data_IF_549201991004
#
_entry.id   IF_549201991004
#
_cell.length_a   1.000
_cell.length_b   1.000
_cell.length_c   1.000
_cell.angle_alpha   90.00
_cell.angle_beta   90.00
_cell.angle_gamma   90.00
#
_symmetry.space_group_name_H-M   'P 1'
#
loop_
_entity.id
_entity.type
_entity.pdbx_description
1 polymer ?
#
# COMPACT_ATOMS: atom_id res chain seq x y z
N UNK A 1 35.66 9.03 -29.39
CA UNK A 1 35.58 10.08 -28.78
C UNK A 1 33.99 8.94 -28.01
N UNK A 2 34.28 9.32 -26.56
CA UNK A 2 33.05 9.14 -25.50
C UNK A 2 32.61 10.28 -25.70
N UNK A 3 30.99 10.16 -26.32
CA UNK A 3 30.23 11.26 -25.96
C UNK A 3 29.99 12.09 -24.42
N UNK A 4 30.33 13.56 -24.52
CA UNK A 4 29.95 14.19 -23.14
C UNK A 4 28.94 13.10 -22.20
N UNK A 5 29.05 12.81 -21.10
CA UNK A 5 27.90 12.24 -20.10
C UNK A 5 27.14 13.09 -19.98
N UNK A 6 26.09 13.03 -20.45
CA UNK A 6 24.91 13.90 -19.99
C UNK A 6 24.61 13.94 -18.36
N UNK A 7 24.57 15.27 -18.14
CA UNK A 7 24.78 15.17 -16.72
C UNK A 7 23.25 15.09 -16.25
N UNK A 8 23.33 14.41 -14.96
CA UNK A 8 21.68 14.27 -14.99
C UNK A 8 21.20 15.68 -14.45
N UNK A 9 19.95 16.19 -15.20
CA UNK A 9 19.43 17.35 -15.24
C UNK A 9 18.20 17.30 -14.40
N UNK A 10 17.96 17.70 -13.05
CA UNK A 10 16.82 17.45 -12.05
C UNK A 10 16.07 18.96 -12.50
N UNK A 11 14.89 18.86 -12.34
CA UNK A 11 13.67 19.31 -12.39
C UNK A 11 13.09 19.53 -10.79
N UNK A 12 13.83 20.48 -10.49
CA UNK A 12 13.56 20.81 -8.85
C UNK A 12 11.96 21.39 -8.43
N UNK A 13 11.33 21.96 -9.79
CA UNK A 13 10.18 22.44 -9.39
C UNK A 13 8.76 21.21 -9.80
N UNK A 14 9.29 20.30 -10.34
CA UNK A 14 8.67 19.00 -10.49
C UNK A 14 8.16 18.37 -9.40
N UNK A 15 9.30 18.46 -8.10
CA UNK A 15 8.83 17.73 -6.96
C UNK A 15 7.97 17.78 -6.35
N UNK A 16 7.63 19.17 -5.79
CA UNK A 16 6.41 19.83 -5.21
C UNK A 16 4.99 19.02 -5.78
N UNK A 17 4.58 19.55 -6.92
CA UNK A 17 3.63 18.91 -7.52
C UNK A 17 3.73 16.84 -7.66
N UNK A 18 4.43 16.49 -8.09
CA UNK A 18 4.61 14.75 -7.71
C UNK A 18 4.46 14.30 -6.59
N UNK A 19 4.77 15.14 -5.52
CA UNK A 19 4.36 14.95 -4.01
C UNK A 19 2.91 14.87 -3.54
N UNK A 20 2.70 16.36 -3.38
CA UNK A 20 1.03 16.00 -4.17
C UNK A 20 0.30 15.35 -4.60
N UNK A 21 0.64 14.94 -5.80
CA UNK A 21 -0.22 13.61 -6.34
C UNK A 21 0.18 12.26 -5.67
N UNK A 22 1.30 12.31 -5.69
CA UNK A 22 1.37 11.18 -4.40
C UNK A 22 0.59 10.99 -3.33
N UNK A 23 0.89 12.02 -2.55
CA UNK A 23 0.28 12.01 -0.53
C UNK A 23 -1.29 11.90 -1.45
N UNK A 24 -1.98 12.64 -2.25
CA UNK A 24 -3.70 12.57 -2.98
C UNK A 24 -4.35 10.97 -3.08
N UNK A 25 -3.04 10.72 -3.88
CA UNK A 25 -3.48 9.16 -4.46
C UNK A 25 -2.93 8.04 -3.61
N UNK A 26 -2.02 7.62 -3.28
CA UNK A 26 -1.54 6.97 -2.62
C UNK A 26 -1.59 6.89 -0.94
N UNK A 27 -1.83 7.97 -1.02
CA UNK A 27 -2.04 8.16 0.85
C UNK A 27 -4.04 8.12 0.91
N UNK A 28 -4.58 8.32 -0.32
CA UNK A 28 -6.16 7.77 0.31
C UNK A 28 -6.41 6.37 0.76
N UNK A 29 -7.55 6.24 1.38
CA UNK A 29 -8.23 4.71 2.13
C UNK A 29 -8.24 3.41 1.11
N UNK A 30 -7.43 2.58 1.20
CA UNK A 30 -7.55 1.12 0.36
C UNK A 30 -7.07 -0.05 1.16
N UNK A 31 -7.07 -0.85 0.46
CA UNK A 31 -6.54 -2.02 0.90
C UNK A 31 -5.56 -1.89 2.34
N UNK A 32 -4.44 -1.53 1.30
CA UNK A 32 -3.01 -1.87 2.63
C UNK A 32 -3.71 -0.88 3.55
N UNK A 33 -3.71 0.42 3.28
CA UNK A 33 -3.99 1.70 4.39
C UNK A 33 -4.87 0.94 5.42
N UNK A 34 -5.81 0.58 5.30
CA UNK A 34 -7.28 0.06 5.72
C UNK A 34 -6.74 -1.13 6.88
N UNK A 35 -6.02 -1.96 6.35
CA UNK A 35 -5.44 -3.53 6.53
C UNK A 35 -4.20 -2.84 7.81
N UNK A 36 -3.51 -2.10 7.69
CA UNK A 36 -2.68 -1.30 8.30
C UNK A 36 -3.20 -0.67 9.23
N UNK A 37 -4.27 -0.12 9.17
CA UNK A 37 -5.30 0.82 10.74
C UNK A 37 -5.82 -0.31 11.56
N UNK A 38 -6.30 -1.83 10.95
CA UNK A 38 -6.25 -2.46 11.29
C UNK A 38 -5.86 -3.63 12.29
N UNK A 39 -4.30 -3.49 11.73
CA UNK A 39 -3.39 -4.30 12.30
C UNK A 39 -2.71 -3.54 13.74
N UNK A 40 -2.75 -2.05 13.00
CA UNK A 40 -2.02 -1.62 13.86
C UNK A 40 -3.32 -1.02 15.08
N UNK A 41 -4.41 -1.07 14.89
CA UNK A 41 -5.73 -1.28 16.23
C UNK A 41 -6.10 -2.61 16.78
N UNK A 42 -5.51 -3.47 16.27
CA UNK A 42 -5.70 -5.01 17.11
C UNK A 42 -3.89 -5.17 17.97
N UNK A 43 -3.07 -5.25 16.85
CA UNK A 43 -1.74 -5.70 17.45
C UNK A 43 -0.58 -4.59 17.66
N UNK A 44 -1.72 -3.36 17.75
CA UNK A 44 -0.22 -2.15 18.14
C UNK A 44 1.17 -1.99 17.29
N UNK A 45 1.57 -1.02 17.06
CA UNK A 45 2.46 -0.79 16.19
C UNK A 45 3.94 -1.74 16.00
N UNK A 46 4.39 -2.06 17.50
CA UNK A 46 5.79 -2.59 17.25
C UNK A 46 5.58 -4.15 17.12
N UNK A 47 4.23 -5.08 17.19
CA UNK A 47 3.65 -6.35 16.43
C UNK A 47 3.23 -6.08 15.06
N UNK A 48 3.40 -5.25 14.71
CA UNK A 48 2.52 -4.52 13.06
C UNK A 48 3.93 -4.28 12.09
N UNK A 49 4.89 -4.18 12.93
CA UNK A 49 6.08 -3.94 11.84
C UNK A 49 6.33 -4.91 10.43
N UNK A 50 6.32 -6.03 10.89
CA UNK A 50 7.00 -7.10 10.19
C UNK A 50 5.50 -7.02 9.28
N UNK A 51 4.73 -6.24 8.99
CA UNK A 51 3.29 -6.70 7.97
C UNK A 51 3.83 -5.18 7.67
N UNK A 52 3.90 -4.37 7.74
CA UNK A 52 3.97 -2.87 7.58
C UNK A 52 5.94 -2.85 6.64
N UNK A 53 6.69 -3.61 7.21
CA UNK A 53 7.84 -3.69 6.23
C UNK A 53 7.64 -4.38 4.71
N UNK A 54 6.54 -5.50 4.92
CA UNK A 54 5.91 -6.51 3.97
C UNK A 54 5.14 -5.40 2.71
N UNK A 55 4.24 -4.93 3.18
CA UNK A 55 3.36 -4.35 2.92
C UNK A 55 4.51 -2.79 1.60
N UNK A 56 5.21 -2.31 2.33
CA UNK A 56 6.52 -1.38 1.67
C UNK A 56 6.84 -2.42 0.97
N UNK A 57 7.85 -2.97 1.20
CA UNK A 57 8.55 -4.08 0.27
C UNK A 57 7.53 -4.42 -1.25
N UNK A 58 6.41 -5.22 -0.79
CA UNK A 58 5.17 -5.80 -1.96
C UNK A 58 4.91 -4.01 -3.06
N UNK A 59 5.25 -2.76 -2.55
CA UNK A 59 5.07 -1.78 -3.00
C UNK A 59 5.84 -1.32 -3.29
N UNK A 60 7.24 -1.51 -3.14
CA UNK A 60 8.64 -1.13 -4.08
C UNK A 60 8.81 -2.30 -4.99
N UNK A 61 8.46 -2.96 -5.17
CA UNK A 61 8.36 -4.59 -6.57
C UNK A 61 7.19 -3.78 -7.39
N UNK A 62 5.99 -3.03 -6.85
CA UNK A 62 5.00 -2.13 -7.71
C UNK A 62 5.66 -0.94 -8.82
N UNK A 63 6.52 -0.34 -7.70
CA UNK A 63 7.31 0.78 -7.89
C UNK A 63 8.21 0.29 -8.95
N UNK A 64 8.96 -0.42 -9.26
CA UNK A 64 9.62 -0.94 -9.98
C UNK A 64 9.27 -1.39 -11.16
N UNK A 65 8.53 -2.34 -11.36
CA UNK A 65 7.79 -2.67 -12.17
C UNK A 65 6.91 -1.52 -12.80
N UNK A 66 6.31 -0.39 -12.59
CA UNK A 66 6.30 0.93 -13.23
C UNK A 66 7.19 1.40 -13.89
N UNK A 67 8.72 1.68 -13.26
CA UNK A 67 9.43 2.30 -13.64
C UNK A 67 9.89 1.62 -14.66
N UNK A 68 9.98 0.11 -14.82
CA UNK A 68 10.86 -0.46 -16.13
C UNK A 68 9.83 -0.65 -17.11
N UNK A 69 8.53 0.12 -16.83
CA UNK A 69 7.54 -0.05 -18.48
C UNK A 69 6.56 -1.64 -18.16
N UNK A 70 7.58 -2.69 -17.49
CA UNK A 70 7.10 -4.24 -17.54
C UNK A 70 5.50 -4.06 -17.13
N UNK A 71 4.69 -2.83 -16.26
CA UNK A 71 3.60 -2.74 -16.06
C UNK A 71 2.51 -3.09 -17.49
N UNK A 72 2.89 -2.54 -18.24
CA UNK A 72 2.29 -1.75 -19.31
C UNK A 72 2.19 -3.48 -20.22
N UNK A 73 3.40 -4.43 -20.25
CA UNK A 73 3.24 -5.59 -21.05
C UNK A 73 2.24 -6.81 -19.69
N UNK A 74 2.78 -6.63 -18.59
CA UNK A 74 1.90 -7.45 -17.43
C UNK A 74 0.06 -7.05 -17.79
N UNK A 75 -0.18 -6.10 -17.90
CA UNK A 75 -1.67 -5.54 -17.99
C UNK A 75 -1.88 -5.28 -19.80
N UNK A 76 -1.02 -6.28 -20.25
CA UNK A 76 -1.76 -6.14 -21.72
C UNK A 76 -1.75 -8.00 -22.05
N UNK A 77 -1.34 -8.52 -21.03
CA UNK A 77 -1.93 -9.80 -20.85
C UNK A 77 -2.97 -10.44 -19.59
N UNK A 78 -4.15 -10.69 -20.56
CA UNK A 78 -5.38 -10.88 -19.62
C UNK A 78 -5.93 -11.68 -18.64
N UNK A 79 -5.24 -12.56 -18.90
CA UNK A 79 -5.06 -14.02 -18.04
C UNK A 79 -4.18 -13.58 -16.76
N UNK A 80 -2.82 -12.79 -16.88
CA UNK A 80 -2.26 -12.27 -15.66
C UNK A 80 -2.83 -11.01 -14.92
N UNK A 81 -3.35 -10.44 -15.97
CA UNK A 81 -4.63 -9.55 -15.33
C UNK A 81 -5.56 -9.98 -14.06
N UNK A 82 -6.52 -10.68 -14.21
CA UNK A 82 -7.45 -11.65 -14.19
C UNK A 82 -6.81 -12.55 -12.61
N UNK A 83 -5.56 -13.62 -12.66
CA UNK A 83 -5.21 -14.04 -11.94
C UNK A 83 -4.62 -12.67 -10.77
N UNK A 84 -3.97 -11.87 -11.00
CA UNK A 84 -3.79 -10.90 -10.30
C UNK A 84 -5.08 -10.68 -9.29
N UNK A 85 -5.99 -10.10 -9.73
CA UNK A 85 -7.43 -9.43 -9.81
C UNK A 85 -8.15 -10.59 -8.58
N UNK A 86 -7.98 -11.97 -8.95
CA UNK A 86 -8.76 -13.23 -8.41
C UNK A 86 -7.70 -13.05 -6.71
N UNK A 87 -6.62 -13.15 -7.13
CA UNK A 87 -5.35 -13.44 -5.51
C UNK A 87 -5.62 -12.16 -4.68
N UNK A 88 -6.04 -11.22 -5.38
CA UNK A 88 -6.29 -9.65 -4.11
C UNK A 88 -7.35 -10.15 -3.91
N UNK A 89 -8.54 -10.28 -4.35
CA UNK A 89 -9.77 -10.27 -3.79
C UNK A 89 -9.97 -11.06 -2.84
N UNK A 90 -9.75 -12.92 -3.20
CA UNK A 90 -9.54 -13.46 -2.48
C UNK A 90 -8.32 -13.23 -1.28
N UNK A 91 -7.35 -12.67 -0.85
CA UNK A 91 -6.86 -12.39 0.09
C UNK A 91 -7.49 -10.85 1.09
N UNK A 92 -8.18 -10.14 0.08
CA UNK A 92 -8.78 -8.90 0.73
C UNK A 92 -9.97 -9.59 1.09
N UNK A 93 -11.14 -10.22 0.98
CA UNK A 93 -11.99 -10.92 1.46
C UNK A 93 -11.38 -11.70 2.92
N UNK A 94 -10.34 -12.46 2.75
CA UNK A 94 -9.72 -13.37 4.05
C UNK A 94 -9.17 -12.53 5.08
N UNK A 95 -8.75 -11.27 4.90
CA UNK A 95 -8.30 -10.42 5.64
C UNK A 95 -9.59 -9.60 6.34
N UNK A 96 -10.56 -9.18 5.58
CA UNK A 96 -11.89 -8.78 6.16
C UNK A 96 -12.32 -9.44 6.97
N UNK A 97 -12.63 -10.87 6.44
CA UNK A 97 -12.93 -11.93 7.40
C UNK A 97 -12.13 -12.42 9.09
N UNK A 98 -10.96 -11.93 8.94
CA UNK A 98 -10.16 -12.30 10.12
C UNK A 98 -9.94 -11.02 10.96
N UNK A 99 -10.19 -9.84 10.03
CA UNK A 99 -10.87 -8.45 10.87
C UNK A 99 -12.25 -8.38 11.48
N UNK A 100 -13.54 -9.07 11.26
CA UNK A 100 -14.45 -8.99 11.44
C UNK A 100 -14.65 -10.02 12.17
N UNK A 101 -13.68 -10.95 12.57
CA UNK A 101 -14.14 -12.03 13.32
C UNK A 101 -12.96 -12.16 14.72
N UNK A 102 -12.14 -10.36 14.51
CA UNK A 102 -10.94 -10.71 15.66
C UNK A 102 -11.89 -10.55 17.04
N UNK A 103 -11.95 -11.49 17.66
CA UNK A 103 -12.01 -11.45 19.07
C UNK A 103 -12.43 -10.43 20.28
N UNK A 104 -13.50 -9.78 20.59
CA UNK A 104 -13.53 -8.98 21.46
C UNK A 104 -13.21 -9.48 22.75
N UNK A 105 -11.99 -9.24 23.53
CA UNK A 105 -11.69 -10.13 25.01
C UNK A 105 -10.12 -9.74 25.79
N UNK A 106 -9.92 -9.45 26.32
CA UNK A 106 -9.28 -9.62 27.44
C UNK A 106 -7.82 -10.17 27.60
N UNK A 107 -8.49 -11.56 26.65
CA UNK A 107 -7.19 -12.19 26.97
C UNK A 107 -6.37 -12.60 25.81
N UNK A 108 -5.32 -13.63 26.28
CA UNK A 108 -4.08 -13.77 24.91
C UNK A 108 -4.75 -14.89 23.96
N UNK A 109 -5.53 -14.63 23.13
CA UNK A 109 -6.01 -15.37 21.70
C UNK A 109 -6.24 -14.18 20.94
N UNK A 110 -5.32 -13.20 20.69
CA UNK A 110 -4.75 -12.35 19.40
C UNK A 110 -3.97 -13.82 18.69
N UNK A 111 -4.59 -14.19 17.83
CA UNK A 111 -3.66 -14.88 16.68
C UNK A 111 -2.66 -13.88 16.40
N UNK A 112 -1.32 -14.47 15.86
CA UNK A 112 -0.37 -13.86 15.52
C UNK A 112 -0.81 -12.74 14.89
N UNK A 113 0.23 -11.51 14.45
CA UNK A 113 0.13 -10.39 13.49
C UNK A 113 0.26 -10.90 12.50
N UNK A 114 -0.25 -10.02 10.97
CA UNK A 114 -0.33 -10.34 10.27
C UNK A 114 1.28 -10.46 10.09
N UNK A 115 1.58 -11.58 8.66
CA UNK A 115 3.47 -11.64 8.66
C UNK A 115 3.81 -10.87 7.53
N UNK A 116 5.08 -11.13 7.91
CA UNK A 116 5.87 -9.83 6.36
C UNK A 116 5.43 -10.48 5.20
N UNK A 117 5.18 -11.61 4.90
CA UNK A 117 5.17 -12.65 3.60
C UNK A 117 3.23 -12.00 3.11
N UNK A 118 2.35 -11.80 4.17
CA UNK A 118 1.34 -11.64 3.53
C UNK A 118 0.91 -10.18 3.32
N UNK A 119 1.79 -9.59 4.11
CA UNK A 119 2.12 -7.84 4.01
C UNK A 119 2.69 -7.68 2.68
N UNK A 120 4.18 -8.54 2.05
CA UNK A 120 4.39 -8.13 0.87
C UNK A 120 3.25 -8.61 -0.13
N UNK A 121 2.98 -9.98 -0.03
CA UNK A 121 1.96 -10.67 -0.81
C UNK A 121 0.34 -9.10 -1.15
N UNK A 122 0.32 -8.62 0.28
CA UNK A 122 -1.05 -7.84 -0.32
C UNK A 122 -0.29 -6.18 -0.93
N UNK A 123 0.94 -6.40 -0.99
CA UNK A 123 1.43 -4.89 -1.40
C UNK A 123 1.68 -4.65 -2.74
N UNK A 124 1.48 -5.58 -3.19
CA UNK A 124 2.31 -6.61 -4.44
C UNK A 124 0.61 -6.83 -5.61
N UNK A 125 -0.35 -7.73 -4.87
CA UNK A 125 -1.45 -7.77 -5.19
C UNK A 125 -2.55 -7.08 -4.88
N UNK A 126 -2.12 -5.63 -4.22
CA UNK A 126 -3.32 -4.88 -4.33
C UNK A 126 -3.43 -3.24 -5.53
N UNK A 127 -4.63 -3.94 -6.17
CA UNK A 127 -4.68 -3.42 -7.58
C UNK A 127 -4.81 -1.73 -7.33
N UNK A 128 -5.56 -1.14 -6.26
CA UNK A 128 -4.97 0.43 -6.21
C UNK A 128 -3.64 0.95 -5.92
N UNK A 129 -2.57 0.07 -5.74
CA UNK A 129 -1.36 0.18 -5.41
C UNK A 129 -0.82 0.28 -7.34
N UNK A 130 -1.16 -0.41 -8.11
CA UNK A 130 -0.91 -0.09 -9.32
C UNK A 130 -0.94 0.63 -10.27
N UNK A 131 -2.49 1.22 -10.02
CA UNK A 131 -3.04 2.21 -10.64
C UNK A 131 -2.10 2.98 -10.07
N UNK A 132 -2.60 3.94 -8.47
CA UNK A 132 -2.25 4.99 -8.16
C UNK A 132 -0.28 5.36 -8.47
N UNK A 133 0.51 4.09 -8.27
CA UNK A 133 1.43 3.93 -8.64
C UNK A 133 2.15 4.94 -9.99
N UNK A 134 0.96 4.16 -11.03
CA UNK A 134 1.06 4.51 -12.80
C UNK A 134 0.97 5.78 -12.75
N UNK A 135 0.02 6.14 -12.67
CA UNK A 135 -0.71 7.61 -12.31
C UNK A 135 -0.17 8.71 -11.77
N UNK A 136 0.61 8.37 -10.70
CA UNK A 136 1.81 9.03 -10.19
C UNK A 136 3.09 8.87 -10.83
N UNK A 137 3.59 8.28 -10.98
CA UNK A 137 4.63 8.09 -12.63
C UNK A 137 4.77 8.98 -13.60
N UNK A 138 3.09 8.72 -13.86
CA UNK A 138 3.28 9.60 -15.14
C UNK A 138 2.62 11.36 -15.15
N UNK A 139 2.59 11.62 -13.77
CA UNK A 139 2.17 12.70 -13.49
C UNK A 139 3.28 13.93 -13.82
N UNK A 140 4.94 13.76 -13.47
CA UNK A 140 5.54 15.02 -13.52
C UNK A 140 6.79 13.92 -13.74
N UNK A 141 7.92 15.04 -14.44
CA UNK A 141 9.13 14.59 -14.64
C UNK A 141 10.26 15.15 -14.01
N UNK A 142 10.65 14.23 -13.12
CA UNK A 142 11.76 14.84 -12.03
C UNK A 142 13.05 14.76 -12.58
N UNK A 143 13.91 13.88 -13.47
CA UNK A 143 15.27 14.33 -14.23
C UNK A 143 15.08 13.76 -15.75
N UNK A 144 16.56 14.32 -16.38
CA UNK A 144 16.65 13.91 -17.54
C UNK A 144 18.34 12.63 -17.43
N UNK A 145 18.44 12.12 -18.07
CA UNK A 145 17.43 10.90 -19.04
C UNK A 145 16.52 10.45 -17.89
N UNK A 146 16.05 9.61 -18.97
CA UNK A 146 14.50 8.93 -18.67
C UNK A 146 14.86 7.73 -16.99
N UNK A 147 16.15 7.62 -17.14
CA UNK A 147 16.73 6.32 -16.01
C UNK A 147 17.04 7.10 -14.96
N UNK A 148 17.38 8.10 -14.98
CA UNK A 148 17.36 8.97 -14.02
C UNK A 148 16.60 9.61 -13.12
N UNK A 149 15.35 9.80 -13.94
CA UNK A 149 13.65 9.92 -13.66
C UNK A 149 13.45 8.73 -13.12
N UNK A 150 13.27 7.70 -13.80
CA UNK A 150 13.17 6.49 -12.78
C UNK A 150 13.60 6.25 -11.86
N UNK A 151 14.64 6.38 -11.68
CA UNK A 151 15.58 6.11 -10.55
C UNK A 151 15.18 7.13 -9.30
N UNK A 152 14.91 8.19 -9.25
CA UNK A 152 14.71 9.51 -8.64
C UNK A 152 13.03 9.42 -8.15
N UNK A 153 12.41 8.12 -9.03
CA UNK A 153 10.83 8.54 -8.58
C UNK A 153 10.64 7.31 -7.80
N UNK A 154 11.32 5.46 -8.22
CA UNK A 154 11.37 4.49 -7.17
C UNK A 154 12.01 5.30 -5.93
N UNK A 155 13.22 5.96 -5.60
CA UNK A 155 13.84 6.44 -4.23
C UNK A 155 12.38 7.37 -3.59
N UNK A 156 12.13 8.30 -4.02
CA UNK A 156 11.00 9.38 -4.07
C UNK A 156 9.87 8.65 -3.18
N UNK A 157 9.15 8.04 -3.92
CA UNK A 157 7.81 7.39 -4.27
C UNK A 157 7.97 6.31 -2.65
N UNK A 158 9.75 5.30 -2.93
CA UNK A 158 9.10 4.38 -1.48
C UNK A 158 9.36 5.20 -0.51
N UNK A 159 10.11 6.30 -0.19
CA UNK A 159 9.98 6.97 0.93
C UNK A 159 8.62 7.47 1.41
N UNK A 160 7.85 8.33 0.32
CA UNK A 160 6.67 8.32 0.52
C UNK A 160 5.46 7.59 1.03
N UNK A 161 5.81 5.87 -0.16
CA UNK A 161 4.94 4.85 0.28
C UNK A 161 5.15 4.66 2.76
N UNK A 162 6.65 4.38 2.46
CA UNK A 162 7.02 4.07 4.10
C UNK A 162 6.04 5.01 4.93
N UNK A 163 6.41 6.75 4.80
CA UNK A 163 5.19 7.59 5.23
C UNK A 163 3.97 6.99 5.69
N UNK A 164 3.21 7.43 4.63
CA UNK A 164 1.89 7.16 4.19
C UNK A 164 1.28 5.64 5.04
N UNK A 165 1.97 4.35 5.09
CA UNK A 165 1.65 3.60 5.62
C UNK A 165 2.33 3.44 6.98
N UNK A 166 2.95 4.32 7.29
CA UNK A 166 3.85 4.39 8.78
C UNK A 166 2.71 4.92 9.71
N UNK A 167 1.80 6.29 8.89
CA UNK A 167 0.75 6.73 9.27
C UNK A 167 -0.51 6.51 9.35
N UNK A 168 -0.95 5.53 8.49
CA UNK A 168 -1.83 5.00 9.01
C UNK A 168 -2.20 3.91 9.94
N UNK A 169 -0.92 2.80 9.92
CA UNK A 169 -0.78 1.92 10.79
C UNK A 169 -0.53 2.80 12.17
N UNK A 170 0.10 3.96 12.71
CA UNK A 170 0.21 4.47 13.90
C UNK A 170 -1.09 5.22 14.05
N UNK A 171 -2.16 5.71 13.27
CA UNK A 171 -3.58 5.57 13.20
C UNK A 171 -4.52 4.35 13.32
N UNK A 172 -4.34 4.19 13.08
CA UNK A 172 -4.83 2.66 14.04
C UNK A 172 -4.50 1.98 15.07
N UNK A 173 -3.23 2.27 15.38
CA UNK A 173 -2.78 1.84 16.82
C UNK A 173 -3.70 3.19 18.02
N UNK A 174 -3.84 4.46 17.42
CA UNK A 174 -4.43 5.23 18.34
C UNK A 174 -5.93 4.98 18.79
N UNK A 175 -6.45 4.05 17.89
CA UNK A 175 -7.68 3.61 17.96
C UNK A 175 -7.58 2.31 19.44
N UNK A 176 -7.02 1.71 19.55
CA UNK A 176 -6.37 0.49 20.47
C UNK A 176 -7.00 1.19 21.94
N UNK A 177 -7.13 1.76 22.23
CA UNK A 177 -7.87 2.06 23.18
C UNK A 177 -8.97 1.89 23.56
N UNK A 178 -10.02 2.44 22.68
CA UNK A 178 -11.54 2.97 22.60
C UNK A 178 -11.49 1.22 22.19
N UNK A 179 -10.67 0.35 21.75
CA UNK A 179 -11.15 -1.08 21.50
C UNK A 179 -11.34 -2.24 22.63
N UNK A 180 -11.39 -1.79 23.93
CA UNK A 180 -11.65 -2.15 24.99
C UNK A 180 -12.44 -2.53 25.38
N UNK A 181 -13.53 -1.43 25.15
CA UNK A 181 -14.89 -1.76 24.72
C UNK A 181 -15.04 -3.05 24.10
N UNK A 182 -15.91 -4.13 24.34
CA UNK A 182 -16.43 -5.37 23.56
C UNK A 182 -17.02 -4.59 22.70
N UNK A 183 -18.21 -3.92 22.68
CA UNK A 183 -19.15 -3.58 22.00
C UNK A 183 -18.74 -2.38 20.49
N UNK A 184 -17.74 -1.41 21.52
CA UNK A 184 -16.73 -0.63 20.63
C UNK A 184 -15.90 -1.69 19.47
N UNK A 185 -15.21 -2.34 20.01
CA UNK A 185 -14.05 -3.29 19.08
C UNK A 185 -14.94 -3.59 18.12
N UNK A 186 -16.08 -4.11 18.07
CA UNK A 186 -16.92 -5.14 17.31
C UNK A 186 -17.62 -4.16 16.54
N UNK A 187 -18.00 -3.10 16.75
CA UNK A 187 -18.31 -1.86 15.57
C UNK A 187 -16.88 -1.53 14.57
N UNK A 188 -15.92 -0.93 15.44
CA UNK A 188 -14.82 -0.96 14.41
C UNK A 188 -14.57 -1.79 14.02
N UNK A 189 -14.34 -2.77 14.13
CA UNK A 189 -13.66 -4.04 13.75
C UNK A 189 -14.90 -4.40 12.13
N UNK A 190 -15.97 -4.50 12.28
CA UNK A 190 -16.92 -4.40 11.21
C UNK A 190 -17.08 -3.15 9.89
N UNK A 191 -16.64 -2.14 10.46
CA UNK A 191 -16.55 -0.97 9.89
C UNK A 191 -15.13 -0.83 9.10
N UNK A 192 -14.03 -1.24 9.71
CA UNK A 192 -12.86 -1.75 9.01
C UNK A 192 -12.93 -2.86 8.13
N UNK A 193 -13.50 -3.77 8.38
CA UNK A 193 -13.85 -5.21 7.44
C UNK A 193 -14.50 -4.81 6.11
N UNK A 194 -15.89 -3.66 6.38
CA UNK A 194 -16.79 -3.38 5.53
C UNK A 194 -16.19 -2.44 4.50
N UNK A 195 -15.21 -1.49 5.28
CA UNK A 195 -14.79 -0.43 4.58
C UNK A 195 -13.26 -1.28 3.06
N UNK A 196 -12.96 -2.00 3.96
CA UNK A 196 -11.78 -2.88 2.90
C UNK A 196 -12.09 -3.55 2.15
N UNK A 197 -13.58 -4.14 2.43
CA UNK A 197 -14.22 -5.27 1.27
C UNK A 197 -14.79 -3.70 -0.05
N UNK A 198 -15.36 -2.15 0.73
CA UNK A 198 -15.55 -1.22 -0.45
C UNK A 198 -14.84 -0.90 -1.17
N UNK A 199 -13.56 -0.81 -0.55
CA UNK A 199 -12.30 0.00 -1.07
C UNK A 199 -11.56 -1.14 -2.00
N UNK A 200 -11.82 -2.47 -2.23
CA UNK A 200 -11.60 -3.10 -3.14
C UNK A 200 -12.67 -3.10 -3.86
N UNK A 201 -13.85 -3.58 -3.82
CA UNK A 201 -14.70 -3.45 -5.04
C UNK A 201 -14.39 -1.79 -5.75
N UNK A 202 -14.32 -1.24 -5.36
CA UNK A 202 -14.02 0.26 -5.96
C UNK A 202 -12.90 0.10 -6.90
N UNK A 203 -11.39 -0.28 -6.57
CA UNK A 203 -10.68 -0.49 -6.55
C UNK A 203 -10.53 -1.44 -8.48
N UNK A 204 -11.61 -2.07 -8.26
CA UNK A 204 -11.70 -3.10 -9.57
C UNK A 204 -12.74 -2.83 -10.34
N UNK A 205 -13.48 -1.61 -10.28
CA UNK A 205 -14.13 -1.09 -11.24
C UNK A 205 -13.20 -0.21 -12.64
#
# INVERSE_FOLDING_TARGET
MPGPLLAATIHWGSIGPLLVTALAIMGSPGPATISLTAAGSAYGVRRSLGYLAGIVAGTVVVLVAVATGITATLLAVPALRSVLIVLSAAYILWLAYRIATAGVGTGPRLGSAPSLAGGAMLGVANPKAWVAIAATFGSARLADPATTDAAAKVALLSMVAVLIMTVWLVVGASFAPALRDPRRARVVNLALAAALVAATALALR
#
